data_IF_990884453321
#
_entry.id   IF_990884453321
#
_cell.length_a   1.000
_cell.length_b   1.000
_cell.length_c   1.000
_cell.angle_alpha   90.00
_cell.angle_beta   90.00
_cell.angle_gamma   90.00
#
_symmetry.space_group_name_H-M   'P 1'
#
loop_
_entity.id
_entity.type
_entity.pdbx_description
1 polymer ?
#
# COMPACT_ATOMS: atom_id res chain seq x y z
N UNK A 1 9.48 -2.05 5.56
CA UNK A 1 10.73 -1.07 6.02
C UNK A 1 11.61 -0.39 5.08
N UNK A 2 11.98 0.63 4.99
CA UNK A 2 13.19 1.60 4.19
C UNK A 2 14.40 0.75 4.27
N UNK A 3 15.38 1.59 3.34
CA UNK A 3 16.73 0.95 3.09
C UNK A 3 17.31 2.38 4.06
N UNK A 4 18.72 2.13 4.42
CA UNK A 4 19.53 3.13 4.95
C UNK A 4 19.83 4.07 3.57
N UNK A 5 19.85 4.07 2.27
CA UNK A 5 20.13 4.69 1.23
C UNK A 5 18.99 5.74 0.94
N UNK A 6 17.72 6.03 1.71
CA UNK A 6 16.52 6.16 0.94
C UNK A 6 16.65 7.21 2.40
N UNK A 7 17.15 8.18 2.35
CA UNK A 7 16.93 9.71 3.40
C UNK A 7 16.04 10.02 3.34
N UNK A 8 15.06 10.67 4.93
CA UNK A 8 14.06 10.93 4.72
C UNK A 8 14.00 12.33 4.22
N UNK A 9 12.58 13.21 3.62
CA UNK A 9 12.45 14.52 3.13
C UNK A 9 11.98 15.19 4.10
N UNK A 10 12.67 16.24 4.38
CA UNK A 10 12.14 16.86 5.91
C UNK A 10 11.39 17.92 5.37
N UNK A 11 10.03 17.12 5.10
CA UNK A 11 8.43 18.11 4.97
C UNK A 11 7.85 19.03 5.77
N UNK A 12 9.27 19.66 7.25
CA UNK A 12 8.55 21.24 7.75
C UNK A 12 9.64 22.55 6.97
N UNK A 13 10.40 21.89 5.91
CA UNK A 13 10.91 23.09 5.02
C UNK A 13 9.92 23.53 3.64
N UNK A 14 9.35 24.74 3.58
CA UNK A 14 8.58 24.87 2.81
C UNK A 14 8.94 24.71 1.67
N UNK A 15 10.71 24.65 1.10
CA UNK A 15 11.00 24.59 0.27
C UNK A 15 10.91 22.66 -0.43
N UNK A 16 10.92 22.01 0.35
CA UNK A 16 10.80 20.58 0.01
C UNK A 16 9.10 20.34 -0.17
N UNK A 17 8.12 20.99 0.23
CA UNK A 17 6.66 21.23 0.58
C UNK A 17 6.76 21.44 -1.04
N UNK A 18 7.32 22.50 -1.34
CA UNK A 18 6.96 23.29 -2.58
C UNK A 18 7.13 22.53 -4.20
N UNK A 19 8.49 21.81 -3.82
CA UNK A 19 9.43 21.10 -4.14
C UNK A 19 8.34 19.55 -4.90
N UNK A 20 7.90 19.03 -3.89
CA UNK A 20 7.22 17.89 -3.95
C UNK A 20 6.09 18.20 -4.58
N UNK A 21 5.42 19.24 -4.56
CA UNK A 21 4.35 19.87 -5.64
C UNK A 21 4.46 19.86 -7.05
N UNK A 22 5.73 20.69 -7.23
CA UNK A 22 6.27 20.73 -8.55
C UNK A 22 6.03 19.35 -9.14
N UNK A 23 7.16 18.38 -8.76
CA UNK A 23 6.91 17.18 -8.99
C UNK A 23 5.42 16.83 -9.51
N UNK A 24 4.33 16.71 -9.12
CA UNK A 24 3.44 16.85 -8.99
C UNK A 24 2.57 17.38 -10.50
N UNK A 25 2.84 18.85 -9.92
CA UNK A 25 2.53 19.26 -11.69
C UNK A 25 3.12 18.76 -12.70
N UNK A 26 4.52 18.37 -12.55
CA UNK A 26 5.20 17.99 -13.57
C UNK A 26 4.88 17.00 -14.51
N UNK A 27 4.32 15.98 -13.56
CA UNK A 27 4.09 14.70 -14.06
C UNK A 27 1.89 14.80 -14.69
N UNK A 28 1.09 16.09 -14.25
CA UNK A 28 0.02 16.01 -14.08
C UNK A 28 -0.14 17.13 -15.28
N UNK A 29 1.47 17.76 -16.26
CA UNK A 29 1.53 18.25 -17.19
C UNK A 29 2.19 17.10 -18.26
N UNK A 30 2.24 16.01 -17.86
CA UNK A 30 2.58 15.32 -19.02
C UNK A 30 0.88 13.88 -19.17
N UNK A 31 0.32 14.42 -18.70
CA UNK A 31 -0.43 13.94 -19.01
C UNK A 31 -1.37 12.80 -17.98
N UNK A 32 -0.29 12.48 -16.68
CA UNK A 32 -0.72 11.60 -15.83
C UNK A 32 -2.23 11.23 -15.00
N UNK A 33 -2.87 10.82 -15.16
CA UNK A 33 -4.12 10.74 -14.55
C UNK A 33 -4.45 10.77 -12.92
N UNK A 34 -3.29 10.85 -12.21
CA UNK A 34 -3.34 10.61 -10.80
C UNK A 34 -2.46 9.77 -10.29
N UNK A 35 -1.80 9.67 -8.94
CA UNK A 35 -0.95 9.07 -8.19
C UNK A 35 -1.71 8.21 -6.82
N UNK A 36 -0.75 7.42 -7.21
CA UNK A 36 -0.65 6.20 -5.32
C UNK A 36 0.37 6.89 -4.61
N UNK A 37 -0.11 7.58 -3.49
CA UNK A 37 1.20 8.16 -2.53
C UNK A 37 1.51 6.70 -1.77
N UNK A 38 2.79 6.44 -1.99
CA UNK A 38 3.25 5.41 -1.26
C UNK A 38 3.90 6.26 0.52
N UNK A 39 4.09 5.47 1.39
CA UNK A 39 4.81 5.84 2.80
C UNK A 39 4.04 7.11 3.17
N UNK A 40 2.85 7.55 2.76
CA UNK A 40 2.51 9.08 3.44
C UNK A 40 2.42 8.89 5.04
N UNK A 41 2.21 7.75 6.03
CA UNK A 41 2.57 7.62 7.47
C UNK A 41 3.68 8.00 7.89
N UNK A 42 4.90 8.05 7.07
CA UNK A 42 6.10 8.74 7.15
C UNK A 42 6.18 9.86 7.23
N UNK A 43 5.22 10.92 6.43
CA UNK A 43 6.18 11.79 6.26
C UNK A 43 6.68 12.88 7.04
N UNK A 44 6.19 12.29 8.46
CA UNK A 44 6.86 13.93 9.41
C UNK A 44 6.77 12.51 10.64
N UNK A 45 8.16 12.91 11.11
CA UNK A 45 8.19 12.49 13.26
C UNK A 45 7.89 13.80 14.01
N UNK A 46 7.68 13.26 15.27
CA UNK A 46 7.98 14.24 15.93
C UNK A 46 8.94 15.29 16.41
N UNK A 47 9.00 16.20 16.62
CA UNK A 47 10.22 17.24 17.04
C UNK A 47 10.74 17.10 18.39
N UNK A 48 10.09 15.93 19.30
CA UNK A 48 10.56 16.03 20.92
C UNK A 48 11.80 15.21 20.41
N UNK A 49 12.12 14.38 19.41
CA UNK A 49 12.76 13.59 19.61
C UNK A 49 12.77 12.33 20.61
N UNK A 50 11.98 11.97 21.24
CA UNK A 50 11.17 11.20 22.15
C UNK A 50 11.60 9.52 21.69
N UNK A 51 12.21 8.67 22.73
CA UNK A 51 11.80 7.26 22.45
C UNK A 51 10.94 6.70 22.25
N UNK A 52 10.44 6.12 21.23
CA UNK A 52 8.90 5.24 21.30
C UNK A 52 9.04 4.07 22.22
N UNK A 53 7.53 4.38 22.70
CA UNK A 53 7.55 3.35 24.01
C UNK A 53 7.37 1.82 23.09
N UNK A 54 7.41 0.80 23.49
CA UNK A 54 7.44 -1.04 23.41
C UNK A 54 6.14 -0.93 22.85
N UNK A 55 5.73 -2.03 21.70
CA UNK A 55 4.61 -2.25 21.65
C UNK A 55 4.04 -3.58 22.64
N UNK A 56 2.76 -3.47 22.74
CA UNK A 56 1.86 -3.94 23.72
C UNK A 56 2.38 -6.08 23.40
N UNK A 57 2.76 -6.02 22.20
CA UNK A 57 3.49 -7.54 22.08
C UNK A 57 4.73 -7.37 21.73
N UNK A 58 5.74 -6.52 22.35
CA UNK A 58 7.28 -6.74 22.20
C UNK A 58 7.98 -7.61 22.29
N UNK A 59 7.50 -8.23 23.35
CA UNK A 59 8.26 -9.54 23.77
C UNK A 59 8.00 -10.83 22.93
N UNK A 60 7.33 -10.80 22.08
CA UNK A 60 7.55 -11.34 20.66
C UNK A 60 8.38 -11.47 19.48
N UNK A 61 9.14 -10.36 19.57
CA UNK A 61 10.16 -9.63 18.65
C UNK A 61 11.47 -9.10 19.20
N UNK A 62 12.51 -9.18 18.64
CA UNK A 62 13.61 -8.80 19.01
C UNK A 62 13.72 -7.14 18.59
N UNK A 63 14.82 -6.59 19.62
CA UNK A 63 14.82 -5.50 19.66
C UNK A 63 14.88 -4.34 18.29
N UNK A 64 15.61 -5.37 16.98
CA UNK A 64 15.65 -4.67 16.37
C UNK A 64 14.70 -4.72 14.93
N UNK A 65 13.46 -5.41 15.43
CA UNK A 65 12.44 -5.75 14.66
C UNK A 65 11.36 -4.17 14.59
N UNK A 66 10.87 -4.35 13.33
CA UNK A 66 10.00 -2.49 13.45
C UNK A 66 8.42 -3.11 14.71
N UNK A 67 8.06 -4.13 14.96
CA UNK A 67 6.98 -4.47 15.41
C UNK A 67 7.03 -4.64 17.25
N UNK A 68 8.76 -4.10 17.20
CA UNK A 68 9.48 -4.15 18.62
C UNK A 68 8.53 -2.96 19.85
N UNK A 69 8.34 -1.89 18.75
CA UNK A 69 8.09 -0.49 19.20
C UNK A 69 6.51 0.06 18.80
N UNK A 70 5.58 0.38 19.62
CA UNK A 70 4.57 1.38 18.73
C UNK A 70 5.13 3.19 18.34
N UNK A 71 4.64 3.00 16.93
CA UNK A 71 5.31 4.01 16.34
C UNK A 71 4.39 5.45 16.47
N UNK A 72 4.58 5.66 17.86
CA UNK A 72 3.78 7.32 18.21
C UNK A 72 4.24 8.55 17.68
N UNK A 73 5.79 8.76 17.81
CA UNK A 73 6.74 9.74 17.43
C UNK A 73 7.13 9.46 16.02
N UNK A 74 7.06 8.42 15.00
CA UNK A 74 7.33 8.04 13.92
C UNK A 74 6.53 8.48 12.80
N UNK A 75 4.99 8.00 12.88
CA UNK A 75 4.37 7.68 12.23
C UNK A 75 3.02 8.62 12.57
N UNK A 76 2.46 8.81 11.40
CA UNK A 76 0.84 9.80 11.17
C UNK A 76 0.68 11.01 12.13
N UNK A 77 1.93 11.93 12.53
CA UNK A 77 1.60 12.97 13.11
C UNK A 77 0.25 13.78 12.39
N UNK A 78 -0.13 14.75 13.19
CA UNK A 78 -0.92 15.35 12.94
C UNK A 78 -0.34 16.46 11.24
N UNK A 79 0.70 16.80 10.83
CA UNK A 79 1.44 17.51 10.23
C UNK A 79 0.78 16.63 8.33
N UNK A 80 0.90 14.76 9.06
CA UNK A 80 0.91 14.37 7.38
C UNK A 80 -0.48 14.31 7.23
N UNK A 81 -1.52 14.62 7.49
CA UNK A 81 -2.42 14.60 7.32
C UNK A 81 -3.04 16.25 6.46
N UNK A 82 -2.04 17.08 6.86
CA UNK A 82 -2.48 18.27 6.25
C UNK A 82 -1.78 18.68 5.06
N UNK A 83 -0.05 18.19 5.25
CA UNK A 83 0.36 17.70 3.60
C UNK A 83 -0.15 17.05 2.66
N UNK A 84 -1.35 15.45 2.79
CA UNK A 84 -1.86 15.27 2.14
C UNK A 84 -2.73 16.12 1.88
N UNK A 85 -3.75 16.67 2.59
CA UNK A 85 -4.62 17.59 2.12
C UNK A 85 -4.27 18.89 1.05
N UNK A 86 -2.58 19.33 1.10
CA UNK A 86 -2.57 20.51 0.35
C UNK A 86 -1.96 19.35 -1.12
N UNK A 87 -1.59 18.08 -1.05
CA UNK A 87 -1.31 17.65 -2.63
C UNK A 87 -2.71 16.94 -3.03
N UNK A 88 -3.81 17.14 -2.32
CA UNK A 88 -5.09 16.87 -3.00
C UNK A 88 -5.22 18.59 -3.86
N UNK A 89 -5.27 19.59 -3.05
CA UNK A 89 -5.45 20.79 -3.89
C UNK A 89 -4.48 20.97 -5.00
N UNK A 90 -3.28 20.20 -5.17
CA UNK A 90 -2.53 20.49 -6.56
C UNK A 90 -3.36 19.82 -7.34
N UNK A 91 -3.91 18.33 -7.18
CA UNK A 91 -4.72 17.71 -8.18
C UNK A 91 -5.59 18.33 -8.38
N UNK A 92 -6.73 18.77 -7.57
CA UNK A 92 -7.62 19.54 -7.49
C UNK A 92 -7.83 21.07 -8.49
N UNK A 93 -6.80 21.58 -8.61
CA UNK A 93 -6.48 22.41 -9.44
C UNK A 93 -6.45 22.28 -10.73
N UNK A 94 -6.04 21.17 -11.49
CA UNK A 94 -6.03 20.63 -12.90
C UNK A 94 -7.20 19.82 -12.75
N UNK A 95 -8.31 20.01 -11.92
CA UNK A 95 -9.55 19.59 -12.49
C UNK A 95 -10.17 20.47 -13.40
N UNK A 96 -10.07 21.67 -12.66
CA UNK A 96 -10.59 22.97 -12.64
C UNK A 96 -9.87 24.06 -13.92
N UNK A 97 -8.92 23.45 -14.18
CA UNK A 97 -8.45 24.04 -15.24
C UNK A 97 -8.79 23.17 -16.86
N UNK A 98 -9.11 21.72 -16.65
CA UNK A 98 -9.48 20.66 -17.54
C UNK A 98 -10.28 20.17 -17.58
N UNK A 99 -11.18 19.76 -16.61
CA UNK A 99 -12.75 19.36 -16.64
C UNK A 99 -12.60 17.55 -15.86
N UNK A 100 -11.20 16.97 -15.81
CA UNK A 100 -11.25 16.21 -15.47
C UNK A 100 -10.57 15.78 -14.60
N UNK A 101 -11.13 15.16 -13.26
CA UNK A 101 -10.31 14.68 -12.06
C UNK A 101 -9.06 13.87 -12.54
N UNK A 102 -8.09 14.23 -11.31
CA UNK A 102 -7.12 13.67 -11.35
C UNK A 102 -7.10 12.88 -10.27
N UNK A 103 -6.97 11.49 -10.20
CA UNK A 103 -7.18 10.52 -8.76
C UNK A 103 -6.00 11.27 -8.20
N UNK A 104 -5.89 10.22 -6.73
CA UNK A 104 -5.03 10.19 -5.44
C UNK A 104 -5.42 8.90 -4.68
N UNK A 105 -5.08 8.43 -4.59
CA UNK A 105 -4.78 6.99 -3.64
C UNK A 105 -3.66 7.33 -2.31
N UNK A 106 -3.91 6.47 -1.28
CA UNK A 106 -2.53 6.81 -0.67
C UNK A 106 -2.43 5.15 0.13
N UNK A 107 -1.29 4.65 0.14
CA UNK A 107 -1.21 3.57 0.46
C UNK A 107 -0.41 3.83 2.40
N UNK A 108 -1.28 2.74 3.30
CA UNK A 108 -1.08 3.41 4.38
C UNK A 108 -1.38 1.93 5.51
N UNK A 109 -0.30 1.78 6.14
CA UNK A 109 -0.47 0.42 6.91
C UNK A 109 -0.32 1.43 8.22
N UNK A 110 -1.98 1.52 8.83
CA UNK A 110 -2.39 1.73 9.88
C UNK A 110 -3.85 1.67 10.64
N UNK A 111 -3.99 1.76 11.68
CA UNK A 111 -5.33 1.85 12.40
C UNK A 111 -6.23 2.22 11.66
N UNK A 112 -7.57 2.24 11.46
CA UNK A 112 -8.94 2.50 11.21
C UNK A 112 -9.26 3.69 11.72
N UNK A 113 -8.86 4.17 13.03
CA UNK A 113 -8.97 5.60 13.45
C UNK A 113 -7.80 6.99 12.77
N UNK A 114 -7.04 6.13 12.73
CA UNK A 114 -5.84 6.65 11.68
C UNK A 114 -6.11 6.78 10.33
N UNK A 115 -6.55 6.12 9.55
CA UNK A 115 -6.89 5.90 8.23
C UNK A 115 -7.80 6.78 8.07
N UNK A 116 -8.80 7.62 8.51
CA UNK A 116 -10.38 7.76 8.17
C UNK A 116 -9.68 9.62 7.85
N UNK A 117 -9.04 10.18 8.62
CA UNK A 117 -8.62 11.29 8.11
C UNK A 117 -7.84 11.37 6.89
N UNK A 118 -7.48 10.50 5.83
CA UNK A 118 -6.53 10.73 4.77
C UNK A 118 -7.90 10.45 4.03
N UNK A 119 -9.23 10.39 3.77
CA UNK A 119 -10.27 10.75 3.42
C UNK A 119 -10.42 12.66 3.47
N UNK A 120 -10.71 12.46 4.21
CA UNK A 120 -10.89 13.88 4.33
C UNK A 120 -11.06 14.29 6.56
N UNK A 121 -10.63 15.05 6.60
CA UNK A 121 -10.91 16.10 8.15
C UNK A 121 -12.51 16.99 8.26
N UNK A 122 -13.10 16.58 7.69
CA UNK A 122 -15.01 17.46 7.94
C UNK A 122 -14.50 18.48 7.36
N UNK A 123 -13.49 19.64 6.78
CA UNK A 123 -13.26 21.08 6.31
C UNK A 123 -12.92 20.42 4.85
N UNK A 124 -11.44 19.78 4.58
CA UNK A 124 -10.63 19.76 3.21
C UNK A 124 -10.59 18.17 3.10
N UNK A 125 -10.48 17.72 1.97
CA UNK A 125 -10.45 16.79 1.36
C UNK A 125 -8.90 15.97 1.23
N UNK A 126 -8.87 15.06 1.53
CA UNK A 126 -7.62 14.62 1.59
C UNK A 126 -7.69 13.60 -0.04
N UNK A 127 -7.27 12.23 0.64
CA UNK A 127 -7.62 11.13 -1.10
C UNK A 127 -8.85 10.61 -1.47
N UNK A 128 -8.83 10.35 -2.71
CA UNK A 128 -10.56 9.77 -3.19
C UNK A 128 -10.60 8.60 -2.43
N UNK A 129 -9.53 7.75 -1.93
CA UNK A 129 -9.78 6.84 -0.81
C UNK A 129 -8.23 6.50 -0.37
N UNK A 130 -7.73 5.87 0.81
CA UNK A 130 -6.29 5.27 1.16
C UNK A 130 -7.10 3.83 0.95
N UNK A 131 -6.25 3.09 0.33
CA UNK A 131 -6.28 1.94 -0.39
C UNK A 131 -6.58 0.64 1.35
N UNK A 132 -7.62 0.06 1.21
CA UNK A 132 -8.25 -0.71 2.28
C UNK A 132 -7.48 -2.22 2.07
N UNK A 133 -6.54 -2.37 3.36
CA UNK A 133 -5.49 -3.27 3.28
C UNK A 133 -6.39 -4.51 3.81
N UNK A 134 -7.91 -4.57 4.65
CA UNK A 134 -8.18 -5.18 5.57
C UNK A 134 -8.32 -6.47 4.86
N UNK A 135 -8.92 -7.15 3.34
CA UNK A 135 -8.82 -8.52 2.76
C UNK A 135 -7.43 -8.87 3.18
N UNK A 136 -6.38 -7.96 2.74
CA UNK A 136 -5.23 -8.45 2.62
C UNK A 136 -4.64 -8.90 4.01
N UNK A 137 -4.77 -8.27 5.17
CA UNK A 137 -3.77 -8.61 6.33
C UNK A 137 -4.68 -9.22 7.41
N UNK A 138 -5.69 -9.45 6.92
CA UNK A 138 -7.01 -10.11 8.32
C UNK A 138 -7.45 -11.38 7.84
N UNK A 139 -7.10 -11.84 6.04
CA UNK A 139 -8.11 -13.05 5.82
C UNK A 139 -7.05 -13.87 5.24
N UNK A 140 -6.78 -15.01 5.37
CA UNK A 140 -6.44 -15.91 4.78
C UNK A 140 -7.41 -17.23 4.30
N UNK A 141 -6.67 -18.45 4.37
CA UNK A 141 -7.75 -19.70 3.99
C UNK A 141 -7.95 -20.77 5.18
N UNK A 142 -7.60 -20.03 6.21
CA UNK A 142 -8.12 -20.31 7.82
C UNK A 142 -9.67 -19.32 7.79
N UNK A 143 -9.75 -18.54 7.23
CA UNK A 143 -10.79 -17.32 7.48
C UNK A 143 -11.80 -18.24 7.24
N UNK A 144 -13.28 -18.01 7.92
CA UNK A 144 -14.53 -18.11 7.38
C UNK A 144 -15.32 -17.32 6.77
N UNK A 145 -16.57 -17.55 6.62
CA UNK A 145 -17.28 -16.82 5.63
C UNK A 145 -17.59 -15.62 6.65
N UNK A 146 -18.04 -15.97 7.99
CA UNK A 146 -18.03 -14.66 9.04
C UNK A 146 -17.15 -13.70 9.00
N UNK A 147 -15.54 -13.96 8.99
CA UNK A 147 -14.51 -13.26 9.12
C UNK A 147 -14.57 -12.51 7.87
N UNK A 148 -14.88 -13.05 6.70
CA UNK A 148 -14.85 -12.20 4.97
C UNK A 148 -15.93 -11.49 5.56
N UNK A 149 -17.46 -11.54 5.86
CA UNK A 149 -18.77 -10.57 6.29
C UNK A 149 -17.93 -9.32 7.05
N UNK A 150 -17.50 -9.59 8.71
CA UNK A 150 -17.22 -8.69 9.70
C UNK A 150 -16.17 -8.11 9.21
N UNK A 151 -14.91 -8.41 7.98
CA UNK A 151 -14.39 -7.39 7.57
C UNK A 151 -14.52 -6.53 6.80
N UNK A 152 -15.53 -6.75 5.64
CA UNK A 152 -16.14 -6.11 4.99
C UNK A 152 -17.57 -5.19 5.58
N UNK A 153 -17.95 -5.41 6.45
CA UNK A 153 -19.14 -4.68 7.12
C UNK A 153 -17.90 -3.26 8.25
N UNK A 154 -17.36 -4.11 8.82
CA UNK A 154 -16.35 -2.89 9.65
C UNK A 154 -15.42 -1.74 8.57
N UNK A 155 -15.41 -1.97 7.70
CA UNK A 155 -14.48 -1.00 6.49
C UNK A 155 -16.10 -0.18 6.17
N UNK A 156 -16.88 -0.63 5.77
CA UNK A 156 -18.41 0.51 5.44
C UNK A 156 -18.88 0.74 6.53
N UNK A 157 -19.14 0.36 7.73
CA UNK A 157 -19.45 1.47 9.20
C UNK A 157 -18.82 2.43 9.40
N UNK A 158 -16.95 1.76 8.95
CA UNK A 158 -15.98 3.11 9.60
C UNK A 158 -15.80 4.63 8.62
N UNK A 159 -15.90 4.36 7.46
CA UNK A 159 -15.44 5.25 6.77
C UNK A 159 -16.59 6.24 6.35
N UNK A 160 -16.17 7.39 6.37
CA UNK A 160 -17.15 8.41 6.30
C UNK A 160 -18.15 8.44 5.40
N UNK A 161 -19.49 8.97 5.85
CA UNK A 161 -20.62 8.97 4.87
C UNK A 161 -20.61 9.56 3.87
N UNK A 162 -20.57 9.19 2.77
CA UNK A 162 -20.08 8.92 1.39
C UNK A 162 -18.77 8.48 0.73
N UNK A 163 -17.68 8.52 1.71
CA UNK A 163 -16.79 8.01 1.21
C UNK A 163 -16.98 6.76 0.14
N UNK A 164 -16.11 6.78 -0.94
CA UNK A 164 -16.04 5.64 -1.71
C UNK A 164 -14.85 4.34 -1.32
N UNK A 165 -15.16 3.55 -1.26
CA UNK A 165 -14.56 1.98 -1.03
C UNK A 165 -14.10 1.82 -1.91
N UNK A 166 -12.84 0.60 -1.77
CA UNK A 166 -12.00 0.02 -2.57
C UNK A 166 -11.55 -1.14 -1.68
N UNK A 167 -11.25 -2.03 -2.60
CA UNK A 167 -11.03 -3.72 -2.78
C UNK A 167 -10.09 -4.30 -3.85
N UNK A 168 -9.02 -5.46 -2.34
CA UNK A 168 -7.98 -5.85 -2.95
C UNK A 168 -7.55 -7.34 -2.81
N UNK A 169 -6.99 -8.22 -2.97
CA UNK A 169 -6.40 -9.41 -2.26
C UNK A 169 -4.93 -8.93 -2.77
N UNK A 170 -4.51 -8.27 -3.17
CA UNK A 170 -2.67 -9.08 -3.41
C UNK A 170 -2.28 -7.49 -4.25
N UNK A 171 -0.96 -7.21 -3.87
CA UNK A 171 0.33 -6.07 -3.93
C UNK A 171 1.60 -6.59 -4.38
N UNK A 172 2.57 -5.97 -4.55
CA UNK A 172 3.85 -6.16 -4.23
C UNK A 172 4.85 -6.37 -3.21
N UNK A 173 3.74 -6.33 -2.22
CA UNK A 173 4.45 -6.26 -0.69
C UNK A 173 4.09 -7.40 0.18
N UNK A 174 2.76 -8.23 -0.44
CA UNK A 174 2.36 -9.25 0.56
C UNK A 174 1.99 -10.24 -1.04
N UNK A 175 2.58 -11.43 0.10
CA UNK A 175 2.25 -13.00 -0.31
C UNK A 175 1.03 -12.93 -1.54
N UNK A 176 0.79 -13.71 -2.69
CA UNK A 176 -0.20 -13.67 -3.46
C UNK A 176 -1.51 -14.18 -3.30
N UNK A 177 -2.61 -13.50 -3.53
CA UNK A 177 -3.82 -14.25 -3.00
C UNK A 177 -4.12 -15.66 -2.95
N UNK A 178 -3.17 -16.54 -4.30
CA UNK A 178 -3.60 -17.72 -4.37
C UNK A 178 -3.28 -18.49 -3.30
N UNK A 179 -1.83 -18.24 -2.86
CA UNK A 179 -0.76 -18.52 -2.11
C UNK A 179 -1.07 -18.17 -0.41
N UNK A 180 -1.58 -17.41 -0.45
CA UNK A 180 -2.49 -16.87 1.04
C UNK A 180 -3.79 -17.64 1.59
N UNK A 181 -4.61 -18.00 0.10
CA UNK A 181 -5.66 -19.10 0.19
C UNK A 181 -5.55 -19.93 -0.13
N UNK A 182 -6.50 -20.00 -1.67
CA UNK A 182 -5.86 -21.22 -2.46
C UNK A 182 -6.41 -20.89 -3.69
N UNK A 183 -5.77 -21.56 -4.50
CA UNK A 183 -6.09 -21.88 -6.11
C UNK A 183 -7.22 -21.79 -6.64
N UNK A 184 -8.22 -22.77 -5.75
CA UNK A 184 -9.61 -23.71 -5.88
C UNK A 184 -10.06 -22.15 -5.46
N UNK A 185 -10.26 -21.07 -4.70
CA UNK A 185 -10.64 -20.05 -4.37
C UNK A 185 -10.62 -18.54 -4.94
N UNK A 186 -10.34 -18.40 -6.07
CA UNK A 186 -9.28 -16.96 -6.83
C UNK A 186 -10.49 -16.89 -7.29
N UNK A 187 -11.44 -17.81 -8.34
CA UNK A 187 -12.23 -17.00 -9.02
C UNK A 187 -13.59 -16.23 -7.46
N UNK A 188 -13.78 -17.33 -6.86
CA UNK A 188 -14.83 -16.64 -5.69
C UNK A 188 -14.28 -15.21 -4.96
N UNK A 189 -12.65 -15.02 -5.14
CA UNK A 189 -12.34 -13.68 -4.49
C UNK A 189 -12.31 -12.94 -5.49
N UNK A 190 -12.18 -13.21 -6.48
CA UNK A 190 -12.23 -11.97 -7.80
C UNK A 190 -13.63 -11.47 -7.88
N UNK A 191 -14.63 -12.76 -7.94
CA UNK A 191 -15.91 -12.38 -8.13
C UNK A 191 -16.57 -11.31 -6.90
N UNK A 192 -16.01 -11.55 -5.90
CA UNK A 192 -16.35 -10.67 -4.20
C UNK A 192 -15.57 -9.24 -4.73
N UNK A 193 -14.50 -9.45 -5.27
CA UNK A 193 -14.29 -7.58 -5.10
C UNK A 193 -14.99 -6.86 -6.36
N UNK A 194 -15.55 -7.67 -6.82
CA UNK A 194 -16.27 -6.94 -8.30
C UNK A 194 -17.38 -6.49 -8.12
N UNK A 195 -18.10 -7.58 -7.34
CA UNK A 195 -19.42 -7.38 -6.63
C UNK A 195 -19.45 -6.20 -5.33
N UNK A 196 -18.27 -6.42 -4.87
CA UNK A 196 -18.97 -5.33 -3.29
C UNK A 196 -18.87 -3.78 -3.87
N UNK A 197 -19.53 -2.77 -3.32
CA UNK A 197 -19.23 -1.23 -3.77
C UNK A 197 -18.15 -0.85 -3.51
N UNK A 198 -17.60 0.16 -4.73
CA UNK A 198 -16.29 0.64 -4.86
C UNK A 198 -15.51 0.30 -5.74
N UNK A 199 -14.47 0.52 -5.84
CA UNK A 199 -13.62 0.18 -6.97
C UNK A 199 -12.82 -1.40 -7.10
N UNK A 200 -12.67 -2.04 -7.25
CA UNK A 200 -11.94 -3.47 -7.11
C UNK A 200 -10.63 -3.24 -7.95
N UNK A 201 -9.75 -3.59 -7.43
CA UNK A 201 -8.22 -3.43 -7.71
C UNK A 201 -7.82 -4.98 -7.65
N UNK A 202 -7.13 -5.15 -8.67
CA UNK A 202 -6.28 -6.12 -9.06
C UNK A 202 -4.90 -6.03 -9.52
N UNK A 203 -4.06 -6.92 -8.72
CA UNK A 203 -2.39 -6.82 -8.86
C UNK A 203 -1.90 -7.94 -9.85
N UNK A 204 -0.95 -7.63 -10.58
CA UNK A 204 -0.79 -8.36 -12.18
C UNK A 204 -0.63 -9.50 -11.56
N UNK A 205 -1.40 -10.65 -12.38
CA UNK A 205 -1.25 -11.93 -12.12
C UNK A 205 -2.64 -12.93 -11.26
N UNK A 206 -3.18 -11.23 -10.27
CA UNK A 206 -4.46 -12.06 -9.65
C UNK A 206 -5.36 -12.91 -10.76
N UNK A 207 -5.40 -11.89 -11.78
CA UNK A 207 -6.22 -12.47 -13.04
C UNK A 207 -6.04 -13.74 -13.56
N UNK A 208 -5.10 -14.09 -13.26
CA UNK A 208 -4.84 -15.57 -13.42
C UNK A 208 -4.45 -16.62 -12.48
N UNK A 209 -4.81 -15.88 -11.24
CA UNK A 209 -4.52 -16.97 -10.18
C UNK A 209 -3.08 -17.27 -9.50
N UNK A 210 -2.29 -16.35 -10.57
CA UNK A 210 -0.56 -16.65 -9.99
C UNK A 210 -0.49 -16.69 -8.92
N UNK A 211 0.55 -17.74 -8.25
CA UNK A 211 0.99 -18.08 -7.06
C UNK A 211 2.36 -17.78 -6.71
N UNK A 212 2.56 -17.45 -5.39
CA UNK A 212 3.86 -17.14 -5.46
C UNK A 212 5.16 -17.84 -5.73
N UNK A 213 6.35 -17.09 -6.12
CA UNK A 213 7.59 -17.62 -7.16
C UNK A 213 8.15 -18.36 -5.99
N UNK A 214 8.83 -19.46 -6.12
CA UNK A 214 9.81 -19.60 -5.31
C UNK A 214 11.25 -19.21 -5.90
N UNK A 215 11.80 -18.39 -4.06
CA UNK A 215 13.35 -17.89 -4.45
C UNK A 215 14.00 -18.16 -3.53
N UNK A 216 15.29 -18.90 -3.55
CA UNK A 216 16.30 -19.00 -3.03
C UNK A 216 16.74 -17.75 -2.71
N UNK A 217 17.70 -18.18 -1.46
CA UNK A 217 18.57 -17.02 -0.68
C UNK A 217 19.60 -16.48 -1.30
N UNK A 218 20.75 -17.18 -2.31
CA UNK A 218 21.28 -16.71 -3.05
C UNK A 218 20.58 -15.93 -4.43
N UNK A 219 19.05 -16.06 -4.46
CA UNK A 219 18.39 -14.93 -5.62
C UNK A 219 17.47 -14.17 -5.37
N UNK A 220 17.75 -14.13 -3.90
CA UNK A 220 16.85 -12.76 -3.35
C UNK A 220 17.65 -11.70 -3.22
N UNK A 221 17.13 -10.58 -4.21
CA UNK A 221 17.25 -9.10 -4.12
C UNK A 221 16.52 -7.98 -3.27
N UNK A 222 15.45 -8.98 -2.46
CA UNK A 222 14.43 -8.01 -1.81
C UNK A 222 15.35 -7.23 -0.51
N UNK A 223 15.87 -5.81 -0.12
CA UNK A 223 16.32 -4.99 0.72
C UNK A 223 16.09 -5.99 1.82
N UNK A 224 15.08 -5.55 1.96
CA UNK A 224 14.18 -6.13 3.81
C UNK A 224 14.51 -7.49 3.78
N UNK A 225 14.94 -8.53 3.11
CA UNK A 225 14.83 -9.79 3.28
C UNK A 225 16.55 -9.66 3.79
N UNK A 226 17.22 -9.03 2.59
CA UNK A 226 18.89 -9.09 2.88
C UNK A 226 19.17 -9.06 3.98
N UNK A 227 18.75 -7.29 4.80
CA UNK A 227 18.65 -7.17 6.20
C UNK A 227 18.59 -7.81 7.10
N UNK A 228 17.31 -8.72 7.27
CA UNK A 228 17.31 -9.88 8.15
C UNK A 228 18.14 -11.05 7.79
N UNK A 229 18.53 -11.26 6.96
CA UNK A 229 19.38 -12.71 6.34
C UNK A 229 18.64 -14.26 6.58
N UNK A 230 19.36 -14.79 5.97
CA UNK A 230 19.13 -15.92 5.39
C UNK A 230 18.34 -16.53 6.49
N UNK A 231 18.46 -16.40 7.56
CA UNK A 231 17.57 -17.49 8.49
C UNK A 231 16.32 -17.14 8.57
N UNK A 232 16.12 -15.81 8.08
CA UNK A 232 14.74 -15.49 8.45
C UNK A 232 13.96 -14.79 6.91
N UNK A 233 14.74 -14.62 5.72
CA UNK A 233 14.53 -14.16 4.33
C UNK A 233 12.97 -14.15 3.97
N UNK A 234 12.80 -15.61 4.44
CA UNK A 234 11.32 -16.27 3.70
C UNK A 234 10.18 -15.78 4.45
N UNK A 235 10.11 -14.96 5.74
CA UNK A 235 9.07 -14.71 6.42
C UNK A 235 9.14 -13.03 6.08
N UNK A 236 9.99 -12.57 5.46
CA UNK A 236 9.70 -11.06 4.93
C UNK A 236 10.65 -10.88 3.20
N UNK A 237 10.78 -11.63 3.12
CA UNK A 237 10.85 -11.62 1.29
C UNK A 237 9.84 -11.24 0.73
N UNK A 238 9.77 -10.16 -0.53
CA UNK A 238 8.60 -10.07 -1.01
C UNK A 238 8.75 -10.23 -2.53
N UNK A 239 9.78 -10.81 -2.97
CA UNK A 239 10.92 -11.22 -4.29
C UNK A 239 9.75 -12.85 -4.73
N UNK A 240 9.05 -12.98 -3.80
CA UNK A 240 7.76 -13.94 -3.57
C UNK A 240 6.44 -13.66 -4.42
N UNK A 241 6.34 -12.58 -4.77
CA UNK A 241 4.93 -12.03 -5.10
C UNK A 241 5.30 -11.15 -6.71
N UNK A 242 6.89 -10.91 -6.39
CA UNK A 242 7.78 -10.31 -7.58
C UNK A 242 7.73 -10.83 -8.56
N UNK A 243 7.31 -12.11 -8.64
CA UNK A 243 7.74 -13.08 -10.04
C UNK A 243 7.68 -12.12 -11.30
N UNK A 244 8.37 -13.04 -12.67
CA UNK A 244 7.34 -12.47 -13.67
C UNK A 244 6.42 -12.62 -14.06
N UNK A 245 5.35 -11.79 -14.52
CA UNK A 245 4.03 -12.69 -15.26
C UNK A 245 3.81 -13.62 -16.14
N UNK A 246 2.97 -14.77 -16.08
CA UNK A 246 3.14 -16.01 -16.64
C UNK A 246 1.98 -15.69 -18.03
N UNK A 247 2.48 -15.17 -19.09
CA UNK A 247 2.04 -15.07 -20.94
C UNK A 247 1.62 -15.91 -21.39
N UNK A 248 2.79 -17.17 -21.51
CA UNK A 248 2.76 -17.86 -22.40
C UNK A 248 3.33 -19.64 -21.86
N UNK A 249 3.16 -20.59 -22.15
CA UNK A 249 3.95 -21.52 -22.10
C UNK A 249 5.46 -21.78 -22.45
N UNK A 250 6.02 -20.82 -23.36
CA UNK A 250 7.25 -20.57 -23.55
C UNK A 250 8.41 -20.65 -22.56
N UNK A 251 9.50 -20.38 -23.23
CA UNK A 251 10.73 -20.37 -22.12
C UNK A 251 10.79 -19.20 -21.04
N UNK A 252 10.82 -18.90 -19.99
CA UNK A 252 10.52 -17.70 -18.83
C UNK A 252 9.03 -16.79 -19.05
N UNK A 253 8.42 -18.11 -19.25
CA UNK A 253 6.69 -17.38 -19.74
C UNK A 253 6.57 -16.64 -20.92
N UNK A 254 7.51 -16.24 -21.68
CA UNK A 254 7.04 -15.51 -22.76
C UNK A 254 7.25 -14.12 -22.41
N UNK A 255 8.04 -13.78 -21.33
CA UNK A 255 8.24 -12.59 -20.50
C UNK A 255 9.91 -11.73 -21.66
N UNK A 256 10.58 -12.24 -22.43
CA UNK A 256 11.99 -11.81 -23.19
C UNK A 256 11.30 -11.39 -24.40
N UNK A 257 10.16 -12.33 -25.26
CA UNK A 257 9.48 -12.03 -25.90
C UNK A 257 9.06 -10.73 -26.54
N UNK A 258 8.57 -10.01 -24.76
CA UNK A 258 8.26 -8.31 -25.25
C UNK A 258 8.97 -7.32 -24.74
N UNK A 259 9.74 -7.87 -23.63
CA UNK A 259 10.95 -6.77 -23.77
C UNK A 259 11.75 -6.01 -25.39
N UNK A 260 12.08 -7.38 -26.19
CA UNK A 260 12.65 -7.45 -27.09
C UNK A 260 11.98 -6.73 -28.41
N UNK A 261 10.54 -6.46 -28.01
CA UNK A 261 9.44 -5.84 -29.28
C UNK A 261 8.98 -4.44 -29.17
N UNK A 262 9.67 -4.14 -27.55
CA UNK A 262 9.00 -2.84 -27.54
C UNK A 262 9.92 -1.61 -27.29
#
# INVERSE_FOLDING_TARGET
MFAVQQPDLNYRNPAVVEEMKNVLRFWLNKGVHGFRMDAIPFLFESSSLEDEPKAENWKWFEPTDHNYLNHTQTENQPETYRMLYEFRDVLDSYRDLGGRTRFMTTECYTSLDKLMPYYSNGSRNGAHFPLNFRLVDRLNRESTAADFVNTIVEWEERKPAHAWSNWFFGNHDQKRASSRFDTALIDALTMLIHLLPGTPITYNGDELGMEDSFVRWDQTVDPAALIVGQKRYQAVSRDFARGPFQWDNSSYAGVWKIILSS
#
